data_IF_937441223540
#
_entry.id   IF_937441223540
#
_cell.length_a   1.000
_cell.length_b   1.000
_cell.length_c   1.000
_cell.angle_alpha   90.00
_cell.angle_beta   90.00
_cell.angle_gamma   90.00
#
_symmetry.space_group_name_H-M   'P 1'
#
loop_
_entity.id
_entity.type
_entity.pdbx_description
1 polymer ?
#
# COMPACT_ATOMS: atom_id res chain seq x y z
N UNK A 1 6.18 -80.98 -31.10
CA UNK A 1 5.43 -80.20 -31.52
C UNK A 1 4.71 -79.00 -31.80
N UNK A 2 5.06 -77.26 -31.34
CA UNK A 2 4.87 -76.28 -31.98
C UNK A 2 3.13 -75.65 -31.67
N UNK A 3 3.54 -74.67 -31.06
CA UNK A 3 4.97 -73.15 -31.44
C UNK A 3 4.22 -72.64 -30.97
N UNK A 4 5.38 -71.43 -31.05
CA UNK A 4 5.98 -70.50 -30.10
C UNK A 4 5.00 -68.99 -30.50
N UNK A 5 4.64 -68.18 -29.82
CA UNK A 5 5.04 -66.87 -29.67
C UNK A 5 4.76 -65.74 -28.73
N UNK A 6 5.99 -65.27 -27.60
CA UNK A 6 5.88 -63.96 -27.82
C UNK A 6 5.04 -62.83 -26.71
N UNK A 7 4.84 -62.16 -25.84
CA UNK A 7 5.77 -61.64 -24.78
C UNK A 7 5.46 -60.53 -23.87
N UNK A 8 5.53 -61.10 -22.56
CA UNK A 8 5.71 -59.57 -21.78
C UNK A 8 6.88 -59.52 -20.63
N UNK A 9 7.20 -58.51 -21.43
CA UNK A 9 8.50 -58.06 -20.68
C UNK A 9 8.63 -57.32 -19.00
N UNK A 10 9.28 -58.41 -18.06
CA UNK A 10 9.94 -56.82 -17.39
C UNK A 10 10.56 -57.46 -16.40
N UNK A 11 12.10 -57.29 -16.06
CA UNK A 11 12.85 -57.20 -14.91
C UNK A 11 14.27 -56.41 -15.59
N UNK A 12 15.41 -55.43 -15.29
CA UNK A 12 14.83 -55.73 -13.80
C UNK A 12 15.16 -54.61 -12.08
N UNK A 13 15.67 -54.37 -11.40
CA UNK A 13 16.31 -53.86 -10.26
C UNK A 13 17.18 -52.44 -10.85
N UNK A 14 17.17 -51.15 -10.39
CA UNK A 14 17.83 -50.49 -10.02
C UNK A 14 17.66 -49.46 -10.10
N UNK A 15 17.97 -48.63 -8.85
CA UNK A 15 16.94 -47.01 -8.63
C UNK A 15 16.04 -46.60 -7.13
N UNK A 16 16.12 -47.69 -6.22
CA UNK A 16 15.86 -47.19 -4.80
C UNK A 16 16.93 -47.28 -3.77
N UNK A 17 17.89 -46.21 -3.97
CA UNK A 17 19.26 -46.18 -3.12
C UNK A 17 19.69 -44.62 -2.70
N UNK A 18 19.31 -43.66 -2.96
CA UNK A 18 19.30 -42.38 -2.97
C UNK A 18 18.79 -41.51 -2.74
N UNK A 19 17.42 -41.09 -1.71
CA UNK A 19 16.54 -40.44 -1.52
C UNK A 19 16.46 -40.52 0.22
N UNK A 20 16.76 -41.36 1.11
CA UNK A 20 16.75 -41.29 2.50
C UNK A 20 18.11 -40.66 2.90
N UNK A 21 19.25 -40.44 2.48
CA UNK A 21 20.52 -39.63 3.29
C UNK A 21 20.39 -38.53 3.05
N UNK A 22 20.06 -37.31 2.64
CA UNK A 22 19.82 -36.34 2.87
C UNK A 22 18.66 -35.53 3.55
N UNK A 23 18.12 -35.59 4.38
CA UNK A 23 16.73 -35.34 5.47
C UNK A 23 17.49 -35.12 6.75
N UNK A 24 19.20 -35.84 7.08
CA UNK A 24 19.13 -36.13 8.55
C UNK A 24 20.72 -35.32 8.81
N UNK A 25 20.90 -34.28 7.90
CA UNK A 25 22.06 -33.65 8.24
C UNK A 25 21.82 -32.03 7.71
N UNK A 26 20.55 -31.58 7.95
CA UNK A 26 20.62 -30.13 8.11
C UNK A 26 20.28 -29.94 9.87
N UNK A 27 21.74 -29.88 9.67
CA UNK A 27 22.68 -29.30 10.94
C UNK A 27 21.70 -28.87 12.08
N UNK A 28 21.51 -29.55 13.33
CA UNK A 28 21.69 -28.72 14.59
C UNK A 28 22.13 -27.26 14.59
N UNK A 29 21.66 -26.59 14.07
CA UNK A 29 21.61 -24.99 13.87
C UNK A 29 21.86 -24.95 15.66
N UNK A 30 22.84 -24.59 16.45
CA UNK A 30 22.82 -24.28 17.73
C UNK A 30 21.70 -23.71 18.18
N UNK A 31 20.63 -24.17 18.88
CA UNK A 31 19.62 -23.46 19.64
C UNK A 31 19.89 -21.73 19.90
N UNK A 32 21.42 -21.84 19.98
CA UNK A 32 21.51 -20.75 20.82
C UNK A 32 21.78 -19.51 19.78
N UNK A 33 21.67 -19.56 18.58
CA UNK A 33 21.94 -18.57 17.50
C UNK A 33 21.00 -17.64 17.11
N UNK A 34 20.72 -16.61 17.44
CA UNK A 34 19.57 -15.31 17.75
C UNK A 34 19.10 -15.80 16.12
N UNK A 35 20.03 -15.36 15.17
CA UNK A 35 19.45 -15.84 13.29
C UNK A 35 19.08 -16.81 13.30
N UNK A 36 18.59 -17.86 13.80
CA UNK A 36 18.05 -19.12 13.77
C UNK A 36 16.95 -18.81 14.00
N UNK A 37 16.68 -18.26 14.93
CA UNK A 37 15.10 -18.13 15.31
C UNK A 37 14.30 -16.74 14.36
N UNK A 38 14.73 -16.42 13.77
CA UNK A 38 13.90 -15.47 12.24
C UNK A 38 13.59 -16.63 11.72
N UNK A 39 13.69 -17.63 11.72
CA UNK A 39 13.01 -18.68 10.78
C UNK A 39 12.05 -19.40 11.64
N UNK A 40 11.27 -18.94 12.63
CA UNK A 40 11.05 -19.87 13.35
C UNK A 40 9.67 -18.50 13.56
N UNK A 41 8.15 -19.01 12.76
CA UNK A 41 7.05 -18.38 12.83
C UNK A 41 5.72 -19.10 13.93
N UNK A 42 6.41 -19.11 14.76
CA UNK A 42 5.29 -19.26 16.13
C UNK A 42 5.06 -18.37 16.92
N UNK A 43 3.62 -18.56 16.98
CA UNK A 43 2.69 -17.66 18.07
C UNK A 43 2.63 -18.35 19.37
N UNK A 44 3.10 -17.04 20.16
CA UNK A 44 2.69 -17.43 21.81
C UNK A 44 2.40 -15.92 22.31
N UNK A 45 1.40 -15.62 22.61
CA UNK A 45 0.67 -14.40 22.85
C UNK A 45 1.60 -13.81 24.58
N UNK A 46 1.90 -15.29 25.52
CA UNK A 46 2.82 -14.76 26.65
C UNK A 46 4.09 -13.83 26.22
N UNK A 47 4.77 -14.72 25.40
CA UNK A 47 5.88 -14.40 24.67
C UNK A 47 5.93 -12.95 24.27
N UNK A 48 4.58 -12.11 23.46
CA UNK A 48 4.49 -11.23 22.80
C UNK A 48 4.33 -10.20 24.65
N UNK A 49 3.48 -10.59 25.15
CA UNK A 49 2.97 -9.57 26.58
C UNK A 49 4.49 -9.19 27.27
N UNK A 50 5.30 -10.37 27.47
CA UNK A 50 6.27 -10.33 27.91
C UNK A 50 7.83 -9.50 27.61
N UNK A 51 7.17 -9.48 25.66
CA UNK A 51 8.50 -8.72 25.37
C UNK A 51 7.85 -7.25 25.54
N UNK A 52 6.49 -6.80 25.12
CA UNK A 52 6.24 -5.77 25.09
C UNK A 52 6.74 -4.69 26.45
N UNK A 53 6.51 -5.72 27.71
CA UNK A 53 6.66 -5.10 29.20
C UNK A 53 8.50 -5.12 28.77
N UNK A 54 9.36 -5.83 28.18
CA UNK A 54 10.57 -5.72 28.28
C UNK A 54 11.11 -6.26 28.88
N UNK A 55 10.26 -7.47 29.39
CA UNK A 55 10.54 -8.55 30.24
C UNK A 55 11.61 -9.92 29.45
N UNK A 56 10.91 -9.87 28.21
CA UNK A 56 11.90 -11.21 27.59
C UNK A 56 11.92 -10.86 26.22
N UNK A 57 12.72 -11.86 25.48
CA UNK A 57 12.49 -12.26 24.29
C UNK A 57 12.12 -13.38 23.98
N UNK A 58 11.24 -13.10 22.68
CA UNK A 58 10.26 -14.08 22.52
C UNK A 58 11.47 -15.02 21.68
N UNK A 59 11.29 -16.71 22.17
CA UNK A 59 12.08 -17.35 21.38
C UNK A 59 11.67 -17.52 19.72
N UNK A 60 10.83 -17.57 19.51
CA UNK A 60 10.68 -17.55 18.09
C UNK A 60 10.65 -15.68 17.71
N UNK A 61 11.32 -15.61 16.46
CA UNK A 61 11.39 -14.49 15.71
C UNK A 61 10.94 -14.16 14.27
N UNK A 62 9.94 -14.91 13.49
CA UNK A 62 9.72 -15.41 12.45
C UNK A 62 8.69 -14.26 12.02
N UNK A 63 7.90 -14.33 13.10
CA UNK A 63 6.64 -13.34 13.05
C UNK A 63 6.46 -11.93 13.25
N UNK A 64 6.08 -10.90 11.85
CA UNK A 64 6.39 -9.55 12.29
C UNK A 64 5.63 -8.91 13.74
N UNK A 65 4.56 -9.59 14.19
CA UNK A 65 3.92 -9.16 15.02
C UNK A 65 5.26 -9.25 16.27
N UNK A 66 6.06 -10.00 16.42
CA UNK A 66 6.82 -10.54 17.39
C UNK A 66 8.07 -9.69 17.24
N UNK A 67 8.31 -8.91 16.39
CA UNK A 67 9.19 -7.70 15.90
C UNK A 67 8.78 -6.49 16.27
N UNK A 68 7.35 -6.55 16.67
CA UNK A 68 6.75 -4.78 16.86
C UNK A 68 7.10 -4.53 17.87
N UNK A 69 6.06 -6.21 18.91
CA UNK A 69 6.53 -6.64 20.43
C UNK A 69 8.07 -5.90 20.94
N UNK A 70 8.74 -6.95 20.65
CA UNK A 70 9.90 -6.65 20.78
C UNK A 70 10.59 -4.81 20.74
N UNK A 71 10.24 -4.19 19.96
CA UNK A 71 10.62 -3.20 19.21
C UNK A 71 9.61 -1.77 20.35
N UNK A 72 8.46 -2.29 20.70
CA UNK A 72 7.61 -1.66 21.52
C UNK A 72 8.85 -1.75 22.93
N UNK A 73 8.99 -2.75 23.56
CA UNK A 73 9.69 -3.26 24.51
C UNK A 73 10.96 -2.63 24.64
N UNK A 74 11.82 -2.41 23.77
CA UNK A 74 12.82 -1.32 23.46
C UNK A 74 12.56 -0.15 24.02
N UNK A 75 11.83 0.48 23.43
CA UNK A 75 11.11 1.93 23.36
C UNK A 75 11.18 2.37 24.95
N UNK A 76 10.46 1.29 25.91
CA UNK A 76 9.95 1.37 26.61
C UNK A 76 11.02 1.45 28.02
N UNK A 77 12.15 0.56 27.78
CA UNK A 77 12.94 -0.30 28.59
C UNK A 77 14.29 0.17 28.18
N UNK A 78 14.87 0.89 28.78
CA UNK A 78 16.58 0.96 28.20
C UNK A 78 17.50 -0.51 28.77
N UNK A 79 18.07 -0.66 27.73
CA UNK A 79 19.06 -1.96 27.84
C UNK A 79 18.09 -3.33 27.33
N UNK A 80 17.06 -3.25 27.48
CA UNK A 80 16.19 -4.38 26.72
C UNK A 80 16.50 -4.89 25.58
N UNK A 81 16.89 -5.68 24.75
CA UNK A 81 16.98 -6.27 23.60
C UNK A 81 18.25 -5.64 22.78
N UNK A 82 18.84 -5.76 23.68
CA UNK A 82 20.77 -5.26 23.12
C UNK A 82 21.27 -6.36 22.52
N UNK A 83 21.46 -7.83 22.32
CA UNK A 83 21.46 -8.18 22.10
C UNK A 83 20.64 -9.24 20.36
N UNK A 84 20.25 -7.98 19.95
CA UNK A 84 19.10 -8.06 18.80
C UNK A 84 20.25 -7.30 18.17
N UNK A 85 20.90 -6.43 18.85
CA UNK A 85 22.02 -5.51 17.72
C UNK A 85 22.40 -5.81 16.38
N UNK A 86 22.51 -5.45 15.35
CA UNK A 86 23.32 -6.06 13.89
C UNK A 86 22.42 -7.24 13.42
N UNK A 87 21.33 -7.99 14.36
CA UNK A 87 20.58 -8.84 13.59
C UNK A 87 19.51 -8.05 12.21
N UNK A 88 18.64 -7.28 12.57
CA UNK A 88 18.18 -6.39 11.98
C UNK A 88 18.04 -5.09 11.52
N UNK A 89 17.90 -4.56 10.83
CA UNK A 89 18.16 -2.76 11.07
C UNK A 89 16.97 -2.06 11.84
N UNK A 90 15.67 -2.82 11.06
CA UNK A 90 14.49 -1.88 12.16
C UNK A 90 15.22 -2.53 14.31
N UNK A 91 15.71 -3.32 14.66
CA UNK A 91 16.31 -3.51 15.93
C UNK A 91 17.48 -2.46 16.43
N UNK A 92 17.90 -2.50 15.48
CA UNK A 92 19.30 -1.72 15.97
C UNK A 92 18.72 -0.54 15.67
N UNK A 93 18.17 0.52 14.85
CA UNK A 93 17.29 1.45 14.78
C UNK A 93 16.64 1.83 16.16
N UNK A 94 16.12 0.76 16.65
CA UNK A 94 15.19 1.05 17.73
C UNK A 94 15.72 1.23 18.93
N UNK A 95 17.01 0.18 19.18
CA UNK A 95 18.18 0.56 20.09
C UNK A 95 19.37 1.62 20.21
N UNK A 96 18.93 2.48 19.34
CA UNK A 96 19.64 3.63 18.95
C UNK A 96 18.75 4.49 18.94
N UNK A 97 17.13 4.55 18.83
CA UNK A 97 16.44 5.67 19.14
C UNK A 97 16.26 5.52 20.58
N UNK A 98 16.24 4.30 21.53
CA UNK A 98 16.54 4.57 22.78
C UNK A 98 17.57 4.53 23.84
N UNK A 99 18.77 4.39 22.73
CA UNK A 99 19.95 5.17 23.53
C UNK A 99 20.06 6.60 23.64
N UNK A 100 19.63 6.97 22.49
CA UNK A 100 19.39 8.51 22.22
C UNK A 100 18.49 9.34 23.27
N UNK A 101 17.35 8.35 23.74
CA UNK A 101 16.35 8.92 24.43
C UNK A 101 17.10 8.79 26.36
N UNK A 102 18.42 8.03 26.29
CA UNK A 102 18.86 7.96 27.66
C UNK A 102 19.81 8.63 27.60
N UNK A 103 20.01 9.81 26.78
CA UNK A 103 21.48 10.78 26.72
C UNK A 103 22.57 9.58 26.51
N UNK A 104 22.46 8.98 25.09
CA UNK A 104 23.38 8.28 25.13
C UNK A 104 23.74 8.12 23.25
N UNK A 105 24.54 9.15 22.87
CA UNK A 105 24.63 8.84 20.86
C UNK A 105 25.34 7.44 20.65
N UNK A 106 24.75 6.39 19.92
CA UNK A 106 25.46 5.74 19.53
C UNK A 106 26.58 6.31 18.15
N UNK A 107 27.30 5.35 17.93
CA UNK A 107 28.20 5.19 16.62
C UNK A 107 27.36 4.58 15.65
N UNK A 108 26.98 5.12 14.27
CA UNK A 108 25.69 4.66 13.54
C UNK A 108 26.78 5.06 12.04
N UNK A 109 27.07 3.71 11.50
CA UNK A 109 27.98 3.96 9.80
C UNK A 109 26.70 3.66 8.93
N UNK A 110 25.63 2.98 9.07
CA UNK A 110 24.41 2.50 7.82
C UNK A 110 23.47 3.48 7.88
N UNK A 111 22.98 3.95 7.14
CA UNK A 111 21.72 4.88 7.38
C UNK A 111 20.57 4.06 7.38
N UNK A 112 20.48 2.96 7.31
CA UNK A 112 19.18 2.40 7.13
C UNK A 112 19.28 2.02 9.39
N UNK A 113 20.46 2.59 9.99
CA UNK A 113 19.94 2.45 11.45
C UNK A 113 19.97 3.93 12.45
N UNK A 114 20.01 4.14 11.04
CA UNK A 114 19.33 6.06 11.78
C UNK A 114 18.20 6.08 12.32
N UNK A 115 17.99 6.48 13.57
CA UNK A 115 16.43 6.28 13.83
C UNK A 115 16.25 7.82 13.43
N UNK A 116 14.86 8.06 12.97
CA UNK A 116 14.22 9.22 12.78
C UNK A 116 14.35 10.24 13.36
N UNK A 117 14.59 10.24 14.61
CA UNK A 117 14.77 11.27 15.38
C UNK A 117 15.93 12.29 15.14
N UNK A 118 17.31 11.40 14.31
CA UNK A 118 18.64 12.18 14.63
C UNK A 118 18.56 13.64 12.97
N UNK A 119 17.29 13.58 12.72
CA UNK A 119 17.48 15.13 11.26
C UNK A 119 17.38 16.45 12.48
N UNK A 120 18.45 16.15 13.11
CA UNK A 120 18.07 17.13 14.73
C UNK A 120 17.41 18.70 14.62
N UNK A 121 17.60 19.55 13.79
CA UNK A 121 16.01 20.77 13.69
C UNK A 121 15.08 20.57 13.51
N UNK A 122 14.22 19.84 12.50
CA UNK A 122 12.90 20.02 12.51
C UNK A 122 12.35 18.65 13.56
N UNK A 123 13.37 17.91 13.84
CA UNK A 123 12.61 17.12 15.26
C UNK A 123 12.56 17.69 16.32
N UNK A 124 13.43 18.57 16.18
CA UNK A 124 13.69 19.66 18.05
C UNK A 124 12.33 20.63 17.59
N UNK A 125 12.45 21.16 16.02
CA UNK A 125 11.17 22.00 15.88
C UNK A 125 9.66 21.39 16.34
N UNK A 126 9.62 20.03 15.87
CA UNK A 126 8.51 19.48 15.93
C UNK A 126 8.50 19.06 17.36
N UNK A 127 9.57 18.48 18.28
CA UNK A 127 9.59 18.80 20.09
C UNK A 127 9.03 19.74 20.48
N UNK A 128 9.64 20.98 20.04
CA UNK A 128 8.94 22.02 20.35
C UNK A 128 7.44 22.75 20.35
N UNK A 129 7.05 22.18 19.16
CA UNK A 129 5.63 22.20 18.89
C UNK A 129 4.96 21.64 19.60
N UNK A 130 5.39 20.43 20.14
CA UNK A 130 4.59 19.45 21.36
C UNK A 130 4.48 20.32 22.46
N UNK A 131 6.03 20.65 23.44
CA UNK A 131 6.58 20.95 24.30
C UNK A 131 5.85 22.39 24.73
N UNK A 132 5.87 23.27 23.35
CA UNK A 132 5.47 24.69 23.43
C UNK A 132 6.53 25.44 23.71
N UNK A 133 8.26 24.83 23.46
CA UNK A 133 8.61 25.70 22.75
C UNK A 133 9.52 27.16 22.60
N UNK A 134 8.28 27.93 21.98
CA UNK A 134 8.69 29.16 20.95
C UNK A 134 9.53 29.51 20.74
N UNK A 135 10.63 29.91 22.02
CA UNK A 135 12.18 30.48 22.13
C UNK A 135 12.63 29.65 21.40
N UNK A 136 13.30 28.27 21.83
CA UNK A 136 14.22 27.37 21.58
C UNK A 136 13.25 27.50 19.76
N UNK A 137 12.41 26.96 19.41
CA UNK A 137 11.67 27.27 18.02
C UNK A 137 12.28 27.77 17.12
N UNK A 138 12.10 29.30 17.40
CA UNK A 138 13.25 30.55 17.04
C UNK A 138 14.25 30.31 16.87
N UNK A 139 14.96 29.90 17.72
CA UNK A 139 16.17 29.68 17.84
C UNK A 139 17.02 28.11 16.53
N UNK A 140 16.18 28.03 16.36
CA UNK A 140 16.14 26.68 15.32
C UNK A 140 16.79 27.18 13.70
N UNK A 141 16.06 28.24 13.77
CA UNK A 141 16.09 28.34 12.27
C UNK A 141 15.82 27.75 10.93
N UNK A 142 14.47 27.30 11.26
CA UNK A 142 14.18 26.53 10.00
C UNK A 142 13.09 26.81 9.65
N UNK A 143 12.47 26.43 8.45
CA UNK A 143 11.52 27.09 7.34
C UNK A 143 10.25 26.58 7.79
N UNK A 144 9.34 27.21 7.87
CA UNK A 144 7.95 27.40 7.96
C UNK A 144 7.50 25.88 7.51
N UNK A 145 7.42 25.26 8.86
CA UNK A 145 7.05 23.89 7.97
C UNK A 145 5.95 23.50 8.62
N UNK A 146 5.06 22.80 7.71
CA UNK A 146 3.33 22.36 7.81
C UNK A 146 3.49 21.34 9.18
N UNK A 147 4.27 20.63 8.79
CA UNK A 147 3.90 18.89 9.86
C UNK A 147 4.40 19.87 11.36
N UNK A 148 5.03 20.21 11.55
CA UNK A 148 5.00 21.19 12.76
C UNK A 148 3.94 21.85 13.52
N UNK A 149 3.51 22.85 12.39
CA UNK A 149 1.96 23.65 12.37
C UNK A 149 0.91 22.64 12.73
N UNK A 150 0.98 21.68 12.33
CA UNK A 150 -0.04 20.69 12.37
C UNK A 150 0.24 19.86 14.03
N UNK A 151 1.32 19.61 13.85
CA UNK A 151 1.45 19.16 15.47
C UNK A 151 1.51 19.99 16.31
N UNK A 152 1.35 21.42 16.30
CA UNK A 152 1.37 22.63 17.38
C UNK A 152 0.28 22.68 17.60
N UNK A 153 -0.87 22.60 16.30
CA UNK A 153 -2.20 22.73 16.41
C UNK A 153 -3.39 21.71 17.12
N UNK A 154 -2.46 20.34 16.89
CA UNK A 154 -2.83 19.10 17.83
C UNK A 154 -2.81 19.35 19.25
N UNK A 155 -1.54 20.19 19.61
CA UNK A 155 -1.36 20.02 21.15
C UNK A 155 -1.82 20.91 21.58
N UNK A 156 -2.01 22.04 20.82
CA UNK A 156 -2.99 23.48 21.74
C UNK A 156 -2.21 24.26 21.87
N UNK A 157 -0.52 24.41 21.78
CA UNK A 157 0.57 25.15 21.10
C UNK A 157 0.38 26.84 19.81
N UNK A 158 -0.21 27.50 20.12
CA UNK A 158 -1.46 28.37 19.36
C UNK A 158 -0.22 29.05 18.72
N UNK A 159 0.71 29.10 19.82
CA UNK A 159 1.97 30.61 19.35
C UNK A 159 2.66 30.40 18.57
N UNK A 160 3.54 28.76 18.40
CA UNK A 160 4.04 28.05 17.53
C UNK A 160 3.43 27.62 16.27
N UNK A 161 2.15 27.42 16.25
CA UNK A 161 0.85 27.36 14.86
C UNK A 161 1.18 28.72 14.48
N UNK A 162 0.86 29.97 15.04
CA UNK A 162 0.32 31.09 14.29
C UNK A 162 1.63 31.57 13.59
N UNK A 163 2.49 31.55 14.28
CA UNK A 163 4.11 31.79 14.25
C UNK A 163 4.37 31.66 12.49
N UNK A 164 4.02 29.97 12.81
CA UNK A 164 4.25 29.50 10.94
C UNK A 164 3.01 29.92 9.84
N UNK A 165 1.79 29.73 10.50
CA UNK A 165 0.55 30.21 10.10
C UNK A 165 0.83 31.55 9.10
N UNK A 166 1.95 32.93 9.70
CA UNK A 166 1.73 33.74 9.18
C UNK A 166 2.65 34.09 8.16
N UNK A 167 3.14 33.36 8.22
CA UNK A 167 4.53 33.49 6.72
C UNK A 167 4.20 33.26 5.55
N UNK A 168 4.77 33.63 4.84
CA UNK A 168 3.63 34.01 3.23
C UNK A 168 4.20 32.58 2.47
N UNK A 169 5.05 32.07 2.73
CA UNK A 169 5.47 30.65 1.94
C UNK A 169 5.49 29.34 3.18
N UNK A 170 5.12 28.23 3.21
CA UNK A 170 5.15 27.34 3.87
C UNK A 170 5.95 26.34 3.08
N UNK A 171 6.59 25.40 3.75
CA UNK A 171 7.11 24.03 3.13
C UNK A 171 6.84 22.91 3.82
N UNK A 172 6.77 22.23 2.98
CA UNK A 172 6.57 20.32 3.19
C UNK A 172 7.96 19.85 2.92
N UNK A 173 8.75 19.59 4.51
CA UNK A 173 10.06 18.80 4.28
C UNK A 173 10.27 17.98 5.29
N UNK A 174 9.24 17.16 5.92
CA UNK A 174 9.45 16.59 7.20
C UNK A 174 8.24 15.36 5.84
N UNK A 175 8.24 14.34 6.15
CA UNK A 175 7.32 13.05 5.15
C UNK A 175 7.74 12.36 6.45
N UNK A 176 6.54 11.95 7.17
CA UNK A 176 6.05 10.66 8.06
C UNK A 176 5.83 9.14 7.70
N UNK A 177 5.27 9.42 6.63
CA UNK A 177 5.15 7.82 5.91
C UNK A 177 6.37 7.37 5.15
N UNK A 178 7.43 8.17 5.15
CA UNK A 178 8.76 7.73 4.84
C UNK A 178 9.72 7.71 5.57
N UNK A 179 9.53 8.18 6.92
CA UNK A 179 10.55 8.73 8.13
C UNK A 179 11.63 9.67 7.47
N UNK A 180 11.58 10.35 6.43
CA UNK A 180 12.78 11.31 5.74
C UNK A 180 12.07 12.37 6.26
N UNK A 181 13.53 13.09 5.76
CA UNK A 181 13.33 14.56 5.78
C UNK A 181 14.40 14.98 4.46
N UNK A 182 13.41 15.98 3.56
CA UNK A 182 13.31 16.37 2.35
C UNK A 182 14.83 17.20 2.31
N UNK A 183 15.72 17.13 1.39
CA UNK A 183 16.64 18.07 1.34
C UNK A 183 16.41 19.04 -0.37
N UNK A 184 15.30 18.69 -0.78
CA UNK A 184 14.35 20.00 -1.18
C UNK A 184 13.57 20.46 -1.43
N UNK A 185 12.77 21.72 0.26
CA UNK A 185 11.79 21.65 0.06
C UNK A 185 11.12 22.01 -0.61
N UNK A 186 9.62 21.21 -0.22
CA UNK A 186 8.65 21.72 -1.45
C UNK A 186 8.01 23.15 -0.69
N UNK A 187 7.91 24.51 -1.71
CA UNK A 187 7.55 25.83 -1.14
C UNK A 187 5.73 25.59 -1.64
N UNK A 188 4.94 26.48 -1.09
CA UNK A 188 3.11 26.66 -0.66
C UNK A 188 2.43 25.05 -0.44
N UNK A 189 3.31 24.13 0.68
CA UNK A 189 2.41 23.33 1.33
C UNK A 189 1.26 23.98 2.08
N UNK A 190 0.30 23.37 2.54
CA UNK A 190 -0.98 23.87 3.15
C UNK A 190 -1.08 22.59 4.06
N UNK A 191 -1.74 22.71 5.03
CA UNK A 191 -2.45 21.94 6.38
C UNK A 191 -2.97 20.42 5.20
N UNK A 192 -2.91 19.30 5.70
CA UNK A 192 -3.53 18.67 4.89
C UNK A 192 -3.66 17.25 5.86
N UNK A 193 -3.02 16.97 7.09
CA UNK A 193 -3.19 15.70 8.15
C UNK A 193 -2.34 14.87 7.80
N UNK A 194 -1.02 15.29 6.72
CA UNK A 194 -0.24 14.17 6.69
C UNK A 194 1.15 13.47 7.70
N UNK A 195 0.72 14.41 8.72
CA UNK A 195 1.39 14.32 9.92
C UNK A 195 1.05 13.60 10.78
N UNK A 196 1.70 12.67 11.84
CA UNK A 196 1.71 11.97 12.58
C UNK A 196 1.62 12.29 14.08
N UNK A 197 -0.05 13.27 14.37
CA UNK A 197 -0.07 14.02 15.75
C UNK A 197 0.28 13.09 16.56
N UNK A 198 0.89 13.99 17.76
CA UNK A 198 0.66 13.62 19.31
C UNK A 198 -0.70 12.32 19.45
N UNK A 199 -1.72 13.24 19.26
CA UNK A 199 -3.26 12.29 19.39
C UNK A 199 -3.22 11.09 18.84
N UNK A 200 -2.41 10.93 17.60
CA UNK A 200 -2.76 9.80 16.78
C UNK A 200 -1.59 8.74 17.09
N UNK A 201 -0.16 9.24 17.31
CA UNK A 201 0.71 8.65 18.34
C UNK A 201 -0.04 7.60 19.43
N UNK A 202 -0.92 8.54 20.68
CA UNK A 202 -1.25 8.08 21.63
C UNK A 202 -2.08 6.89 21.92
N UNK A 203 -2.93 6.80 20.25
CA UNK A 203 -3.79 5.48 19.85
C UNK A 203 -3.24 4.12 19.94
N UNK A 204 -3.55 3.63 20.63
CA UNK A 204 -2.97 1.71 20.95
C UNK A 204 -3.92 1.16 19.98
N UNK A 205 -3.51 -0.22 19.37
CA UNK A 205 -3.97 -1.36 19.18
C UNK A 205 -3.34 -2.07 19.48
N UNK A 206 -4.58 -3.26 20.32
CA UNK A 206 -4.55 -4.70 21.16
C UNK A 206 -3.99 -5.84 20.00
N UNK A 207 -2.70 -6.05 20.16
CA UNK A 207 -2.50 -6.91 18.88
C UNK A 207 -3.36 -8.47 19.54
N UNK A 208 -3.80 -9.20 17.94
CA UNK A 208 -4.59 -10.50 18.00
C UNK A 208 -3.64 -11.34 17.73
N UNK A 209 -4.57 -12.31 17.81
CA UNK A 209 -3.03 -14.01 17.01
C UNK A 209 -3.08 -14.00 16.33
N UNK A 210 -1.81 -14.28 16.00
CA UNK A 210 -1.12 -14.29 14.68
C UNK A 210 -1.71 -15.77 14.29
N UNK A 211 -1.09 -16.10 13.08
CA UNK A 211 -1.25 -17.16 12.42
C UNK A 211 -0.14 -18.13 12.28
N UNK A 212 0.23 -18.95 12.66
CA UNK A 212 1.51 -19.93 12.51
C UNK A 212 1.28 -20.53 11.18
N UNK A 213 2.76 -20.07 10.56
CA UNK A 213 3.49 -20.15 9.28
C UNK A 213 3.85 -21.48 9.39
N UNK A 214 3.22 -22.61 8.64
CA UNK A 214 3.82 -23.88 8.51
C UNK A 214 5.02 -23.57 7.13
N UNK A 215 6.08 -23.33 6.76
CA UNK A 215 7.17 -22.80 5.98
C UNK A 215 7.15 -24.17 4.68
N UNK A 216 6.12 -24.74 4.55
CA UNK A 216 6.88 -26.14 3.79
C UNK A 216 6.47 -25.52 2.62
N UNK A 217 6.00 -24.10 1.96
CA UNK A 217 5.99 -23.43 0.86
C UNK A 217 6.39 -22.49 0.19
N UNK A 218 7.47 -22.01 0.95
CA UNK A 218 8.07 -20.87 0.25
C UNK A 218 9.12 -21.12 -0.40
N UNK A 219 9.23 -21.24 -2.04
CA UNK A 219 10.43 -21.07 -3.41
C UNK A 219 10.74 -19.91 -3.07
N UNK A 220 12.10 -20.45 -3.01
CA UNK A 220 13.24 -18.92 -3.27
C UNK A 220 12.96 -17.89 -3.60
N UNK A 221 12.14 -17.53 -4.81
CA UNK A 221 12.11 -16.55 -5.41
C UNK A 221 10.80 -15.86 -5.02
N UNK A 222 9.90 -16.39 -4.17
CA UNK A 222 8.21 -15.70 -3.82
C UNK A 222 8.11 -14.66 -2.51
N UNK A 223 7.94 -13.98 -3.27
CA UNK A 223 7.45 -12.89 -1.59
C UNK A 223 5.80 -13.73 -1.21
N UNK A 224 5.64 -14.26 0.00
CA UNK A 224 4.95 -14.95 0.45
C UNK A 224 3.55 -14.00 -0.16
N UNK A 225 2.09 -14.72 -0.07
CA UNK A 225 0.69 -14.07 -0.61
C UNK A 225 0.05 -14.28 0.41
N UNK A 226 0.22 -13.28 1.90
CA UNK A 226 -0.69 -13.34 2.30
C UNK A 226 -2.00 -12.66 1.64
N UNK A 227 -3.06 -13.18 1.16
CA UNK A 227 -4.11 -12.48 1.27
C UNK A 227 -5.16 -12.55 2.34
N UNK A 228 -4.93 -14.05 3.33
CA UNK A 228 -5.56 -14.52 4.46
C UNK A 228 -5.10 -14.87 5.63
N UNK A 229 -3.70 -14.05 6.09
CA UNK A 229 -2.94 -14.09 7.45
C UNK A 229 -3.16 -12.99 8.17
N UNK A 230 -3.76 -13.67 8.94
CA UNK A 230 -4.36 -12.71 10.49
C UNK A 230 -2.84 -12.53 10.83
N UNK A 231 -2.16 -11.53 10.58
CA UNK A 231 -0.30 -11.09 10.96
C UNK A 231 -0.28 -10.64 12.87
N UNK A 232 -1.96 -10.43 13.12
CA UNK A 232 -1.89 -10.36 14.74
C UNK A 232 -2.18 -8.91 15.18
N UNK A 233 -2.16 -7.80 13.97
CA UNK A 233 -2.39 -6.36 14.25
C UNK A 233 -2.76 -5.84 12.64
N UNK A 234 -2.83 -4.06 12.73
CA UNK A 234 -3.70 -3.94 11.48
C UNK A 234 -2.31 -3.00 11.44
N UNK A 235 -2.34 -2.69 9.83
CA UNK A 235 -1.35 -1.66 9.31
C UNK A 235 -1.59 -0.18 9.97
N UNK A 236 -0.77 0.36 10.68
CA UNK A 236 -1.04 2.09 10.84
C UNK A 236 -0.52 2.65 9.64
N UNK A 237 -1.36 3.81 9.48
CA UNK A 237 -0.84 4.85 8.30
C UNK A 237 0.48 5.47 8.20
N UNK A 238 0.51 5.69 9.55
CA UNK A 238 1.69 6.30 10.41
C UNK A 238 2.34 4.93 11.06
N UNK A 239 4.14 4.81 10.98
CA UNK A 239 4.37 3.61 11.82
C UNK A 239 6.24 4.47 11.90
N UNK A 240 6.00 5.94 12.44
CA UNK A 240 7.13 6.54 12.58
C UNK A 240 8.13 5.51 13.94
N UNK A 241 7.34 4.59 15.03
CA UNK A 241 8.02 4.13 16.47
C UNK A 241 8.01 2.88 16.03
N UNK A 242 8.10 2.49 14.51
CA UNK A 242 8.39 1.14 13.75
C UNK A 242 7.89 0.15 14.70
N UNK A 243 6.72 0.16 15.49
CA UNK A 243 6.19 -0.84 16.60
C UNK A 243 4.22 -0.50 16.04
N UNK A 244 3.92 -0.48 15.46
CA UNK A 244 2.82 -0.28 14.48
C UNK A 244 1.71 0.08 15.82
N UNK A 245 2.46 0.97 17.04
CA UNK A 245 1.46 1.35 17.94
C UNK A 245 0.97 0.10 18.68
N UNK A 246 1.35 -1.16 18.67
CA UNK A 246 1.01 -2.01 19.23
C UNK A 246 0.68 -2.07 21.19
N UNK A 247 0.28 -2.94 21.03
CA UNK A 247 -0.17 -2.90 22.89
C UNK A 247 -0.98 -4.12 23.62
N UNK A 248 -0.43 -4.36 24.66
CA UNK A 248 -1.43 -5.58 25.37
C UNK A 248 -2.73 -4.82 25.75
N UNK A 249 -3.13 -3.47 25.41
CA UNK A 249 -4.63 -3.40 25.29
C UNK A 249 -4.67 -2.10 24.29
N UNK A 250 -5.85 -2.06 23.82
CA UNK A 250 -6.64 -1.33 23.10
C UNK A 250 -6.88 0.30 23.32
N UNK A 251 -6.85 1.36 22.40
CA UNK A 251 -7.63 2.66 22.58
C UNK A 251 -8.57 2.91 22.19
N UNK A 252 -9.49 3.41 22.27
CA UNK A 252 -11.41 3.77 21.76
C UNK A 252 -10.48 4.81 20.26
N UNK A 253 -11.33 4.35 18.86
CA UNK A 253 -10.54 5.09 18.22
C UNK A 253 -11.79 6.75 18.88
N UNK A 254 -10.62 7.54 17.93
CA UNK A 254 -11.80 8.99 18.39
C UNK A 254 -13.07 9.19 17.64
N UNK A 255 -14.05 9.61 18.51
CA UNK A 255 -15.47 10.23 17.60
C UNK A 255 -15.50 10.70 16.44
N UNK A 256 -15.77 10.68 15.47
CA UNK A 256 -16.17 11.58 14.34
C UNK A 256 -16.47 12.72 14.94
N UNK A 257 -15.89 13.71 14.70
CA UNK A 257 -16.07 15.27 14.83
C UNK A 257 -16.90 15.97 13.86
N UNK A 258 -18.24 16.66 14.21
CA UNK A 258 -18.88 16.84 13.32
C UNK A 258 -18.47 18.09 12.54
N UNK A 259 -17.37 18.35 12.55
CA UNK A 259 -16.45 18.72 11.37
C UNK A 259 -15.90 18.17 10.38
N UNK A 260 -16.02 16.85 10.71
CA UNK A 260 -15.39 16.09 9.73
C UNK A 260 -17.13 15.88 8.75
N UNK A 261 -18.50 15.82 9.10
CA UNK A 261 -19.31 15.71 8.63
C UNK A 261 -19.38 16.86 7.61
N UNK A 262 -19.15 18.07 8.20
CA UNK A 262 -19.22 19.10 7.43
C UNK A 262 -18.36 19.34 6.03
N UNK A 263 -16.99 19.07 6.55
CA UNK A 263 -15.86 18.85 5.36
C UNK A 263 -16.91 17.36 3.96
N UNK A 264 -17.30 16.55 4.67
CA UNK A 264 -18.03 15.47 3.71
C UNK A 264 -18.88 16.26 2.73
N UNK A 265 -18.86 17.36 2.69
CA UNK A 265 -20.00 18.23 1.84
C UNK A 265 -19.82 19.41 1.80
N UNK A 266 -18.79 20.34 2.19
CA UNK A 266 -18.44 21.15 1.74
C UNK A 266 -17.15 21.28 0.75
N UNK A 267 -16.59 22.56 -0.08
CA UNK A 267 -15.83 22.41 -0.28
C UNK A 267 -14.21 22.22 -0.08
N UNK A 268 -13.42 21.45 -0.05
CA UNK A 268 -12.06 21.42 1.04
C UNK A 268 -11.21 22.76 0.96
N UNK A 269 -11.51 22.95 2.31
CA UNK A 269 -10.46 24.45 2.96
C UNK A 269 -9.08 24.37 2.38
N UNK A 270 -8.40 25.20 2.16
CA UNK A 270 -6.71 24.87 1.25
C UNK A 270 -5.77 24.10 2.14
N UNK A 271 -6.08 24.92 3.70
CA UNK A 271 -5.52 24.44 5.17
C UNK A 271 -6.85 23.70 5.31
N UNK A 272 -6.90 21.81 5.77
CA UNK A 272 -7.19 21.12 6.52
C UNK A 272 -7.32 21.30 7.81
N UNK A 273 -8.32 21.48 8.54
CA UNK A 273 -8.21 21.61 9.83
C UNK A 273 -7.52 20.32 10.51
N UNK A 274 -7.99 19.94 12.04
CA UNK A 274 -7.17 19.13 12.34
C UNK A 274 -8.60 17.81 12.57
N UNK A 275 -8.27 17.23 11.57
CA UNK A 275 -9.42 15.85 11.43
C UNK A 275 -9.00 14.53 10.65
N UNK A 276 -9.59 13.51 11.57
CA UNK A 276 -8.91 11.93 11.00
C UNK A 276 -9.55 12.27 9.06
N UNK A 277 -8.99 12.60 8.08
CA UNK A 277 -9.22 12.51 6.94
C UNK A 277 -9.63 10.98 6.10
N UNK A 278 -9.47 10.10 6.54
CA UNK A 278 -9.50 8.71 6.13
C UNK A 278 -10.87 8.55 5.28
N UNK A 279 -11.84 8.76 6.81
CA UNK A 279 -13.41 9.03 5.60
C UNK A 279 -13.70 10.05 4.88
N UNK A 280 -12.63 11.22 4.70
CA UNK A 280 -12.78 12.33 3.40
C UNK A 280 -12.08 11.63 2.14
N UNK A 281 -11.68 10.43 2.48
CA UNK A 281 -10.51 9.88 1.34
C UNK A 281 -11.51 8.83 0.84
N UNK A 282 -12.16 7.99 1.92
CA UNK A 282 -12.91 6.62 0.94
C UNK A 282 -14.41 7.32 0.99
N UNK A 283 -14.31 8.60 0.94
CA UNK A 283 -16.09 9.26 0.84
C UNK A 283 -15.41 9.85 -0.88
N UNK A 284 -14.73 10.22 -0.92
CA UNK A 284 -14.09 10.72 -2.43
C UNK A 284 -14.28 9.69 -3.13
N UNK A 285 -13.59 8.63 -2.87
CA UNK A 285 -13.42 7.76 -3.55
C UNK A 285 -14.75 6.89 -3.73
N UNK A 286 -15.45 6.95 -3.01
CA UNK A 286 -16.64 6.25 -3.30
C UNK A 286 -17.65 6.58 -4.28
N UNK A 287 -17.80 8.40 -4.38
CA UNK A 287 -18.26 9.09 -5.23
C UNK A 287 -18.01 9.10 -6.72
N UNK A 288 -16.39 8.46 -6.21
CA UNK A 288 -15.61 8.86 -7.79
C UNK A 288 -15.40 10.64 -8.30
N UNK A 289 -14.99 11.38 -7.00
CA UNK A 289 -14.97 12.67 -6.76
C UNK A 289 -12.89 12.69 -7.31
N UNK A 290 -12.44 12.85 -8.37
CA UNK A 290 -11.11 12.82 -8.52
C UNK A 290 -10.23 14.03 -8.05
N UNK A 291 -11.34 15.05 -7.80
CA UNK A 291 -10.00 16.50 -7.53
C UNK A 291 -10.31 16.32 -6.02
N UNK A 292 -10.70 16.27 -5.35
CA UNK A 292 -11.02 15.86 -4.06
C UNK A 292 -9.87 14.35 -3.23
N UNK A 293 -10.52 13.57 -4.15
CA UNK A 293 -9.26 11.94 -4.06
C UNK A 293 -8.15 12.40 -4.11
N UNK A 294 -7.54 12.97 -5.21
CA UNK A 294 -6.09 13.10 -5.78
C UNK A 294 -5.25 14.38 -4.57
N UNK A 295 -5.98 15.21 -4.07
CA UNK A 295 -5.75 16.32 -3.15
C UNK A 295 -5.38 15.25 -1.55
N UNK A 296 -6.34 14.63 -1.54
CA UNK A 296 -6.89 14.06 0.13
C UNK A 296 -5.75 12.88 0.10
N UNK A 297 -5.40 11.97 -0.74
CA UNK A 297 -4.92 10.60 -0.72
C UNK A 297 -3.91 10.70 -0.42
N UNK A 298 -3.48 9.24 0.37
CA UNK A 298 -2.31 9.06 0.98
C UNK A 298 -1.14 8.06 -0.04
N UNK A 299 0.19 7.75 0.25
CA UNK A 299 0.80 7.25 -0.52
C UNK A 299 0.27 5.27 -0.74
N UNK A 300 0.20 4.91 0.40
CA UNK A 300 -0.26 3.89 0.64
C UNK A 300 -2.00 3.73 0.87
N UNK A 301 -2.57 2.86 0.26
CA UNK A 301 -4.54 3.18 0.07
C UNK A 301 -4.95 2.76 1.90
N UNK A 302 -5.63 2.97 2.24
CA UNK A 302 -6.66 3.07 3.14
C UNK A 302 -7.08 1.32 2.83
N UNK A 303 -7.54 1.04 4.21
CA UNK A 303 -8.59 -0.05 4.14
C UNK A 303 -10.30 0.17 3.62
N UNK A 304 -10.18 -0.70 2.78
CA UNK A 304 -11.88 -0.61 1.72
C UNK A 304 -11.85 0.71 0.72
N UNK A 305 -10.42 1.35 0.86
CA UNK A 305 -10.19 2.19 -0.01
C UNK A 305 -10.52 2.00 -1.63
N UNK A 306 -9.94 0.55 -2.24
CA UNK A 306 -9.94 0.09 -3.30
C UNK A 306 -11.18 -0.47 -3.69
N UNK A 307 -11.91 -1.07 -2.68
CA UNK A 307 -13.70 -1.31 -2.87
C UNK A 307 -14.09 -0.04 -3.43
N UNK A 308 -13.98 1.03 -2.12
CA UNK A 308 -14.60 2.11 -2.49
C UNK A 308 -14.33 3.26 -4.17
N UNK A 309 -12.19 3.08 -4.41
CA UNK A 309 -12.13 3.37 -5.70
C UNK A 309 -13.32 2.75 -7.11
N UNK A 310 -13.31 1.45 -6.80
CA UNK A 310 -14.65 0.53 -7.78
C UNK A 310 -15.38 0.90 -8.21
N UNK A 311 -16.47 1.56 -6.40
CA UNK A 311 -17.45 2.16 -6.85
C UNK A 311 -17.80 3.21 -7.96
N UNK A 312 -16.32 4.06 -6.75
CA UNK A 312 -16.41 5.53 -7.77
C UNK A 312 -16.27 5.39 -9.40
N UNK A 313 -15.54 4.53 -9.90
CA UNK A 313 -15.40 4.10 -11.49
C UNK A 313 -16.89 4.71 -11.76
N UNK A 314 -17.73 3.27 -11.27
CA UNK A 314 -19.27 3.92 -11.74
C UNK A 314 -20.00 5.11 -12.07
N UNK A 315 -19.38 5.79 -11.20
CA UNK A 315 -19.66 6.84 -10.87
C UNK A 315 -18.76 8.50 -12.27
N UNK A 316 -17.35 8.12 -12.49
CA UNK A 316 -16.81 8.41 -12.94
C UNK A 316 -15.75 8.08 -13.67
N UNK A 317 -15.69 7.83 -15.42
CA UNK A 317 -14.73 6.60 -15.89
C UNK A 317 -13.80 7.40 -15.78
N UNK A 318 -13.02 8.80 -15.34
CA UNK A 318 -12.11 9.16 -15.65
C UNK A 318 -11.16 8.71 -14.13
N UNK A 319 -11.77 8.21 -13.01
CA UNK A 319 -11.82 7.87 -11.90
C UNK A 319 -9.93 6.75 -11.95
N UNK A 320 -10.34 5.12 -12.79
CA UNK A 320 -9.00 4.54 -12.95
C UNK A 320 -7.62 5.54 -13.25
N UNK A 321 -8.11 6.67 -13.67
CA UNK A 321 -6.43 7.31 -14.12
C UNK A 321 -5.78 8.09 -12.86
N UNK A 322 -6.10 7.31 -11.98
CA UNK A 322 -5.66 8.04 -10.77
C UNK A 322 -4.29 7.40 -10.88
N UNK A 323 -3.03 8.08 -9.62
CA UNK A 323 -2.33 7.56 -9.39
C UNK A 323 -1.82 6.29 -9.09
N UNK A 324 -2.98 5.99 -8.03
CA UNK A 324 -3.22 4.90 -6.74
C UNK A 324 -3.81 4.00 -7.79
N UNK A 325 -4.91 3.91 -8.53
CA UNK A 325 -5.11 2.90 -9.22
C UNK A 325 -4.26 2.62 -10.25
N UNK A 326 -3.37 3.47 -11.04
CA UNK A 326 -2.58 2.87 -11.99
C UNK A 326 -1.42 1.78 -11.06
N UNK A 327 -1.28 1.95 -10.07
CA UNK A 327 0.12 1.31 -8.99
C UNK A 327 -1.04 0.02 -8.77
N UNK A 328 -1.71 0.19 -8.30
CA UNK A 328 -2.96 -1.01 -7.82
C UNK A 328 -3.20 -1.92 -9.37
N UNK A 329 -3.85 -1.24 -9.74
CA UNK A 329 -3.90 -2.04 -11.61
C UNK A 329 -2.71 -3.12 -11.85
N UNK A 330 -1.62 -2.23 -12.23
CA UNK A 330 -0.36 -3.04 -12.65
C UNK A 330 -0.05 -4.20 -11.91
N UNK A 331 0.07 -3.90 -10.71
CA UNK A 331 0.46 -4.95 -9.57
C UNK A 331 -0.54 -6.42 -9.80
N UNK A 332 -1.78 -5.75 -9.47
CA UNK A 332 -2.74 -6.80 -8.90
C UNK A 332 -3.68 -7.48 -10.46
N UNK A 333 -3.36 -6.62 -11.25
CA UNK A 333 -4.04 -7.04 -12.79
C UNK A 333 -3.32 -8.92 -13.19
N UNK A 334 -2.17 -8.74 -12.96
CA UNK A 334 -1.05 -9.62 -13.31
C UNK A 334 -1.85 -10.56 -11.98
N UNK A 335 -1.93 -10.65 -11.25
CA UNK A 335 -2.88 -11.55 -9.92
C UNK A 335 -4.25 -12.13 -10.21
N UNK A 336 -4.66 -10.97 -10.72
CA UNK A 336 -6.22 -11.30 -11.05
C UNK A 336 -6.38 -12.27 -12.05
N UNK A 337 -5.33 -12.13 -13.36
CA UNK A 337 -5.29 -13.12 -14.16
C UNK A 337 -5.08 -14.36 -13.75
N UNK A 338 -3.99 -14.19 -13.04
CA UNK A 338 -3.39 -15.96 -12.54
C UNK A 338 -4.87 -16.33 -12.09
N UNK A 339 -5.44 -16.18 -10.81
CA UNK A 339 -6.66 -16.50 -10.05
C UNK A 339 -7.65 -16.99 -11.27
N UNK A 340 -7.83 -15.61 -11.38
CA UNK A 340 -9.24 -16.00 -12.90
C UNK A 340 -8.35 -17.28 -14.26
N UNK A 341 -7.35 -17.28 -14.54
CA UNK A 341 -6.75 -18.76 -15.20
C UNK A 341 -6.57 -19.76 -14.56
N UNK A 342 -5.99 -19.60 -13.03
CA UNK A 342 -6.11 -21.12 -12.06
C UNK A 342 -7.45 -21.65 -12.06
N UNK A 343 -8.47 -20.83 -11.74
CA UNK A 343 -10.21 -21.02 -11.58
C UNK A 343 -10.75 -21.52 -12.74
N UNK A 344 -10.64 -21.20 -13.95
CA UNK A 344 -11.12 -21.78 -15.31
C UNK A 344 -10.23 -23.44 -15.85
N UNK A 345 -9.22 -23.45 -14.70
CA UNK A 345 -8.68 -24.77 -14.95
C UNK A 345 -8.69 -25.79 -14.41
N UNK A 346 -9.82 -25.22 -13.20
CA UNK A 346 -10.73 -26.25 -12.55
C UNK A 346 -12.27 -26.70 -12.77
N UNK A 347 -12.42 -27.59 -13.35
CA UNK A 347 -13.92 -27.76 -13.29
C UNK A 347 -13.93 -28.67 -11.98
N UNK A 348 -14.93 -28.57 -11.08
CA UNK A 348 -15.71 -29.30 -9.67
C UNK A 348 -17.02 -29.48 -10.38
N UNK A 349 -17.53 -30.49 -9.72
CA UNK A 349 -18.46 -30.84 -9.63
C UNK A 349 -19.71 -30.24 -9.78
N UNK A 350 -20.85 -30.94 -10.49
CA UNK A 350 -21.96 -30.31 -10.05
C UNK A 350 -23.20 -29.67 -9.62
N UNK A 351 -23.13 -29.45 -8.13
CA UNK A 351 -23.53 -29.28 -7.32
C UNK A 351 -23.82 -28.14 -6.35
N UNK A 352 -22.96 -26.94 -7.41
CA UNK A 352 -23.43 -25.90 -6.82
C UNK A 352 -23.55 -24.49 -7.57
N UNK A 353 -24.45 -23.76 -7.35
CA UNK A 353 -24.66 -22.55 -8.23
C UNK A 353 -23.83 -21.65 -8.39
N UNK A 354 -22.77 -21.54 -8.70
CA UNK A 354 -22.48 -20.41 -8.76
C UNK A 354 -22.60 -19.05 -9.29
N UNK A 355 -22.70 -17.56 -9.24
CA UNK A 355 -23.41 -16.38 -9.29
C UNK A 355 -22.46 -16.03 -10.77
N UNK A 356 -21.83 -16.55 -11.21
CA UNK A 356 -21.42 -16.45 -12.43
C UNK A 356 -20.64 -17.82 -13.15
N UNK A 357 -21.06 -17.87 -14.25
CA UNK A 357 -20.85 -19.29 -14.72
C UNK A 357 -19.88 -20.25 -14.44
N UNK A 358 -20.35 -21.10 -13.07
CA UNK A 358 -19.48 -22.25 -13.12
C UNK A 358 -18.27 -21.75 -11.93
N UNK A 359 -17.77 -20.67 -12.17
CA UNK A 359 -17.04 -19.74 -11.48
C UNK A 359 -17.18 -19.69 -10.35
N UNK A 360 -16.25 -20.39 -9.05
CA UNK A 360 -16.39 -19.59 -7.95
C UNK A 360 -15.66 -18.72 -7.98
N UNK A 361 -15.20 -17.00 -7.68
CA UNK A 361 -14.58 -16.12 -7.93
C UNK A 361 -15.16 -14.93 -6.54
N UNK A 362 -13.92 -14.39 -6.51
CA UNK A 362 -14.45 -13.36 -5.44
C UNK A 362 -15.36 -11.61 -6.27
N UNK A 363 -16.27 -11.96 -6.37
CA UNK A 363 -17.20 -11.00 -6.96
C UNK A 363 -16.51 -9.34 -6.83
N UNK A 364 -15.50 -9.23 -5.68
CA UNK A 364 -14.70 -8.00 -6.05
C UNK A 364 -14.03 -8.00 -7.31
N UNK A 365 -12.89 -9.25 -7.19
CA UNK A 365 -12.02 -9.39 -8.09
C UNK A 365 -12.74 -9.67 -9.90
N UNK A 366 -13.70 -9.71 -9.82
CA UNK A 366 -14.56 -9.38 -11.14
C UNK A 366 -14.90 -8.28 -11.37
N UNK A 367 -15.62 -7.76 -10.52
CA UNK A 367 -16.18 -6.34 -11.01
C UNK A 367 -14.69 -5.40 -11.23
N UNK A 368 -13.30 -5.85 -10.40
CA UNK A 368 -12.13 -5.32 -10.82
C UNK A 368 -11.97 -5.80 -12.46
N UNK A 369 -11.92 -6.56 -12.82
CA UNK A 369 -11.68 -7.00 -14.35
C UNK A 369 -12.70 -6.65 -15.16
N UNK A 370 -14.03 -6.44 -14.55
CA UNK A 370 -15.23 -5.74 -15.26
C UNK A 370 -15.14 -4.06 -15.45
N UNK A 371 -14.40 -3.59 -15.11
CA UNK A 371 -13.95 -2.09 -14.53
C UNK A 371 -12.85 -1.56 -15.43
N UNK A 372 -11.98 -3.04 -15.85
CA UNK A 372 -11.09 -2.81 -17.02
C UNK A 372 -11.15 -2.03 -18.24
N UNK A 373 -10.32 -0.89 -19.07
CA UNK A 373 -10.84 -1.12 -20.65
C UNK A 373 -10.65 -2.01 -21.16
N UNK A 374 -11.82 -2.32 -21.96
CA UNK A 374 -11.51 -3.58 -23.30
C UNK A 374 -10.29 -3.80 -23.64
N UNK A 375 -9.19 -3.12 -24.08
CA UNK A 375 -8.20 -3.08 -24.65
C UNK A 375 -7.24 -3.71 -23.61
N UNK A 376 -7.22 -3.76 -22.34
CA UNK A 376 -6.58 -4.40 -21.14
C UNK A 376 -7.13 -5.84 -20.46
N UNK A 377 -8.27 -6.29 -21.30
CA UNK A 377 -8.40 -7.55 -20.54
C UNK A 377 -8.04 -8.61 -21.82
N UNK A 378 -7.04 -8.52 -22.45
CA UNK A 378 -6.86 -9.48 -23.71
C UNK A 378 -5.68 -9.41 -23.43
N UNK A 379 -5.26 -10.53 -22.23
CA UNK A 379 -3.47 -10.52 -21.96
C UNK A 379 -3.32 -11.95 -22.49
N UNK A 380 -2.29 -12.48 -23.15
CA UNK A 380 -1.65 -13.84 -23.07
C UNK A 380 -0.95 -14.08 -21.83
N UNK A 381 -0.54 -15.54 -21.74
CA UNK A 381 -0.10 -15.89 -20.61
C UNK A 381 1.50 -15.44 -20.41
N UNK A 382 2.05 -14.89 -19.07
CA UNK A 382 2.93 -15.11 -18.77
C UNK A 382 4.35 -13.65 -18.96
N UNK A 383 3.42 -12.45 -19.98
CA UNK A 383 3.92 -11.25 -19.86
C UNK A 383 3.26 -10.31 -19.05
N UNK A 384 4.59 -9.22 -18.74
CA UNK A 384 4.00 -8.71 -17.60
C UNK A 384 3.63 -7.35 -18.85
N UNK A 385 2.37 -6.68 -18.32
CA UNK A 385 1.68 -5.46 -19.14
C UNK A 385 2.48 -4.34 -18.31
N UNK A 386 3.93 -3.37 -19.55
CA UNK A 386 4.27 -2.83 -18.97
C UNK A 386 3.36 -1.18 -19.95
N UNK A 387 2.44 -0.42 -19.15
CA UNK A 387 1.78 0.76 -19.77
C UNK A 387 2.47 1.95 -19.39
N UNK A 388 2.77 2.36 -21.27
CA UNK A 388 3.51 3.70 -21.16
C UNK A 388 2.41 4.16 -21.31
N UNK A 389 2.47 5.55 -20.38
CA UNK A 389 1.10 6.57 -20.43
C UNK A 389 1.68 7.81 -20.57
N UNK A 390 2.97 8.05 -21.17
CA UNK A 390 3.30 9.51 -21.24
C UNK A 390 2.62 10.00 -22.73
N UNK A 391 1.94 9.08 -23.30
CA UNK A 391 1.80 8.87 -24.99
C UNK A 391 -0.19 8.29 -25.22
N UNK A 392 -0.80 8.37 -24.25
CA UNK A 392 -1.98 7.80 -24.35
C UNK A 392 -3.11 8.91 -23.87
N UNK A 393 -4.25 8.70 -24.84
CA UNK A 393 -4.82 7.80 -26.09
C UNK A 393 -3.03 7.94 -26.96
N UNK A 394 -2.99 7.07 -28.02
CA UNK A 394 -2.04 6.97 -29.28
C UNK A 394 -2.93 7.58 -30.01
N UNK A 395 -2.55 8.44 -30.47
CA UNK A 395 -2.95 9.52 -31.27
C UNK A 395 -3.38 8.57 -32.76
N UNK A 396 -4.61 9.10 -33.09
CA UNK A 396 -5.65 8.01 -33.73
C UNK A 396 -5.15 7.24 -34.58
N UNK A 397 -5.07 6.29 -34.88
CA UNK A 397 -4.50 5.06 -36.02
C UNK A 397 -5.38 5.77 -37.15
N UNK A 398 -4.21 6.67 -38.16
CA UNK A 398 -5.28 7.64 -39.44
C UNK A 398 -5.55 6.41 -39.86
N UNK A 399 -7.32 6.20 -40.36
CA UNK A 399 -7.53 5.38 -41.44
C UNK A 399 -6.97 5.36 -42.79
N UNK A 400 -5.80 4.45 -42.56
CA UNK A 400 -4.87 4.32 -44.08
C UNK A 400 -6.20 4.35 -45.01
N UNK A 401 -6.68 5.11 -45.81
CA UNK A 401 -7.16 5.43 -46.92
C UNK A 401 -7.10 3.90 -47.83
N UNK A 402 -8.33 3.23 -48.15
CA UNK A 402 -7.90 1.59 -49.45
C UNK A 402 -7.64 2.55 -50.21
N UNK A 403 -6.24 2.04 -50.73
CA UNK A 403 -5.56 1.76 -51.64
C UNK A 403 -6.40 1.55 -53.29
N UNK A 404 -6.82 2.09 -54.14
CA UNK A 404 -7.18 1.75 -55.25
C UNK A 404 -6.95 0.36 -56.16
N UNK A 405 -7.40 -0.62 -56.18
CA UNK A 405 -7.72 -1.89 -56.94
C UNK A 405 -8.52 -1.65 -58.05
N UNK A 406 -7.30 -1.37 -59.41
CA UNK A 406 -8.10 -1.61 -60.44
C UNK A 406 -8.08 -3.00 -60.97
N UNK A 407 -9.30 -2.62 -61.45
CA UNK A 407 -10.08 -3.92 -62.74
C UNK A 407 -10.29 -5.19 -62.15
N UNK A 408 -11.41 -5.94 -62.24
CA UNK A 408 -11.65 -7.06 -62.76
C UNK A 408 -13.10 -6.98 -62.96
N UNK A 409 -13.27 -6.54 -64.41
CA UNK A 409 -14.57 -6.85 -65.40
C UNK A 409 -15.29 -8.18 -64.85
N UNK A 410 -16.66 -8.03 -64.84
CA UNK A 410 -17.63 -8.58 -65.63
C UNK A 410 -18.99 -7.88 -65.55
N UNK A 411 -19.73 -7.44 -66.37
CA UNK A 411 -21.11 -7.80 -67.15
C UNK A 411 -22.76 -7.03 -66.28
N UNK A 412 -22.75 -6.34 -66.67
CA UNK A 412 -24.22 -6.01 -67.58
C UNK A 412 -25.33 -5.10 -66.23
N UNK A 413 -25.98 -4.44 -66.68
CA UNK A 413 -27.55 -4.20 -66.18
C UNK A 413 -27.79 -2.60 -65.63
N UNK A 414 -27.89 -1.96 -66.62
CA UNK A 414 -29.17 -0.57 -66.58
C UNK A 414 -30.25 -0.11 -65.41
N UNK A 415 -30.24 0.96 -65.05
CA UNK A 415 -31.25 1.75 -65.82
C UNK A 415 -31.27 3.68 -64.65
N UNK A 416 -30.87 4.45 -64.85
CA UNK A 416 -32.10 5.71 -65.03
C UNK A 416 -32.76 5.28 -64.10
N UNK A 417 -32.85 6.67 -63.27
CA UNK A 417 -33.43 7.79 -63.46
C UNK A 417 -33.17 9.34 -62.46
N UNK A 418 -32.90 10.26 -63.36
CA UNK A 418 -33.10 11.68 -62.63
C UNK A 418 -33.89 12.12 -61.32
N UNK A 419 -33.45 13.10 -60.95
CA UNK A 419 -33.94 14.41 -60.67
C UNK A 419 -33.11 14.77 -59.20
N UNK A 420 -32.78 16.31 -59.14
CA UNK A 420 -33.01 17.60 -59.27
C UNK A 420 -33.02 18.32 -58.65
N UNK A 421 -31.71 19.53 -58.50
CA UNK A 421 -31.87 21.32 -58.25
C UNK A 421 -32.25 21.59 -56.60
N UNK A 422 -31.28 22.48 -56.51
CA UNK A 422 -31.22 23.56 -55.65
C UNK A 422 -31.95 23.42 -54.42
N UNK A 423 -30.98 24.70 -53.19
CA UNK A 423 -30.37 25.37 -53.06
C UNK A 423 -31.01 26.92 -52.17
N UNK A 424 -30.93 27.04 -50.95
CA UNK A 424 -31.10 28.08 -50.09
C UNK A 424 -30.55 27.97 -49.18
N UNK A 425 -29.47 29.25 -49.18
CA UNK A 425 -29.05 30.05 -48.23
C UNK A 425 -30.04 31.04 -47.14
N UNK A 426 -29.95 31.09 -45.52
CA UNK A 426 -30.09 32.31 -45.05
C UNK A 426 -29.26 31.77 -43.68
N UNK A 427 -27.98 32.51 -43.25
CA UNK A 427 -28.03 33.12 -42.27
C UNK A 427 -28.65 32.96 -40.82
N UNK A 428 -27.94 33.20 -39.31
CA UNK A 428 -27.95 34.08 -38.60
C UNK A 428 -27.88 33.36 -37.17
N UNK A 429 -26.95 33.44 -36.43
CA UNK A 429 -26.26 34.46 -35.52
C UNK A 429 -27.38 34.68 -34.01
N UNK A 430 -26.64 34.40 -33.18
CA UNK A 430 -26.45 34.99 -31.41
C UNK A 430 -28.05 34.70 -30.91
N UNK A 431 -28.52 34.10 -29.91
CA UNK A 431 -28.49 34.99 -28.42
C UNK A 431 -28.18 34.20 -27.15
N UNK A 432 -27.40 34.88 -26.40
CA UNK A 432 -27.38 34.73 -25.41
C UNK A 432 -28.11 34.66 -24.27
N UNK A 433 -27.90 34.39 -22.53
CA UNK A 433 -28.26 34.67 -21.44
C UNK A 433 -29.77 33.90 -21.47
N UNK A 434 -29.97 33.10 -20.36
CA UNK A 434 -30.23 32.57 -18.89
C UNK A 434 -29.55 32.55 -18.09
#
# INVERSE_FOLDING_TARGET
>A
MLEMSHAKSSAPSRFISRCTKSITEFRLVSENDIRSRLRLFKYDKKACEAAIRGEKIPHALGLPLTHHCIIRGIRYNHGFGEELRGILPKFTRALNARSIMSDHIPVMEDQNEFPYCICMKYQVGRACAVAGYLDLYKELDILPEVYIAEEACDCGNTAIFEEIMSKPVRYAVMDDYTRTVSATPRPGACLNEDTAVCRSLAIKQEFSIAEDLDVTYIGEDEEPFHLFELPGFEDNTFNITEDMNIDVYGSEPPAATPLLLDLLTSPLPCDLPGVDKDLLILMAAYYGDIDRYVRLRRPEPLIHEIDCCIRGIYHNTMFPFTKHWHRFSTRNLQRVYTCLYDLRSRSMGADFDGLYERCHCNAELVEIFASLPKDWRDFPRGESLHLDYKNWPLPTLVQTEPEIVQDAVIGRGANEESTGEQGYSTSGWIHQRS
#
